data_IF_130005447237
#
_entry.id   IF_130005447237
#
_cell.length_a   1.000
_cell.length_b   1.000
_cell.length_c   1.000
_cell.angle_alpha   90.00
_cell.angle_beta   90.00
_cell.angle_gamma   90.00
#
_symmetry.space_group_name_H-M   'P 1'
#
loop_
_entity.id
_entity.type
_entity.pdbx_description
1 polymer ?
#
# COMPACT_ATOMS: atom_id res chain seq x y z
N UNK A 1 32.98 -19.88 13.97
CA UNK A 1 32.10 -20.34 13.40
C UNK A 1 31.45 -18.51 13.63
N UNK A 2 31.81 -17.85 12.57
CA UNK A 2 31.12 -16.28 12.72
C UNK A 2 29.80 -16.53 12.15
N UNK A 3 28.78 -16.38 13.23
CA UNK A 3 27.31 -16.23 12.88
C UNK A 3 26.99 -15.08 11.44
N UNK A 4 26.75 -15.51 10.13
CA UNK A 4 26.88 -14.65 9.20
C UNK A 4 25.70 -13.55 9.18
N UNK A 5 26.45 -12.26 9.26
CA UNK A 5 25.31 -11.25 9.09
C UNK A 5 24.20 -11.16 8.47
N UNK A 6 22.67 -11.44 9.31
CA UNK A 6 21.58 -11.33 8.34
C UNK A 6 21.26 -9.50 8.22
N UNK A 7 21.00 -8.03 7.67
CA UNK A 7 20.70 -7.33 7.79
C UNK A 7 18.90 -7.03 7.96
N UNK A 8 18.48 -8.15 7.65
CA UNK A 8 17.03 -8.68 8.05
C UNK A 8 16.75 -8.62 10.03
N UNK A 9 17.55 -8.72 10.70
CA UNK A 9 17.35 -9.07 12.03
C UNK A 9 18.44 -7.80 12.42
N UNK A 10 18.48 -7.09 12.20
CA UNK A 10 19.09 -6.07 12.61
C UNK A 10 18.54 -4.68 12.76
N UNK A 11 17.70 -3.87 13.66
CA UNK A 11 16.72 -2.90 13.83
C UNK A 11 17.03 -1.95 13.08
N UNK A 12 18.47 -1.69 12.91
CA UNK A 12 19.20 -0.29 11.86
C UNK A 12 18.32 -0.61 10.34
N UNK A 13 18.11 -1.79 9.90
CA UNK A 13 17.87 -2.38 8.53
C UNK A 13 16.34 -1.52 8.85
N UNK A 14 15.58 -1.68 10.06
CA UNK A 14 14.19 -1.11 9.93
C UNK A 14 13.92 0.64 9.79
N UNK A 15 14.78 1.06 10.38
CA UNK A 15 15.52 2.85 10.90
C UNK A 15 15.71 3.20 9.11
N UNK A 16 16.28 2.45 8.32
CA UNK A 16 17.35 2.74 6.94
C UNK A 16 15.36 2.50 6.16
N UNK A 17 14.50 1.37 6.37
CA UNK A 17 13.27 1.04 5.17
C UNK A 17 12.65 2.74 5.48
N UNK A 18 12.49 2.87 7.14
CA UNK A 18 11.46 3.89 7.40
C UNK A 18 12.17 5.44 6.80
N UNK A 19 13.30 5.94 6.76
CA UNK A 19 14.28 6.90 6.64
C UNK A 19 13.85 6.74 4.94
N UNK A 20 14.03 6.11 3.89
CA UNK A 20 13.81 5.37 2.46
C UNK A 20 12.27 5.54 2.26
N UNK A 21 11.35 5.55 2.85
CA UNK A 21 10.12 5.93 3.58
C UNK A 21 9.67 7.46 3.30
N UNK A 22 10.53 8.08 4.36
CA UNK A 22 10.49 9.44 4.39
C UNK A 22 10.73 10.02 3.31
N UNK A 23 12.10 9.51 2.62
CA UNK A 23 12.64 10.41 1.82
C UNK A 23 11.88 10.60 0.27
N UNK A 24 11.59 8.95 -0.01
CA UNK A 24 10.86 8.37 -1.61
C UNK A 24 9.33 9.00 -1.82
N UNK A 25 9.06 9.23 -0.46
CA UNK A 25 7.68 10.27 -0.42
C UNK A 25 7.76 11.71 -0.40
N UNK A 26 8.67 12.33 0.67
CA UNK A 26 8.61 13.81 1.05
C UNK A 26 9.11 14.49 -0.11
N UNK A 27 9.97 14.49 -0.93
CA UNK A 27 10.39 15.12 -1.84
C UNK A 27 9.96 14.45 -3.18
N UNK A 28 9.03 13.52 -3.43
CA UNK A 28 8.30 13.90 -5.02
C UNK A 28 7.35 14.41 -4.59
N UNK A 29 6.52 14.18 -3.33
CA UNK A 29 5.22 15.32 -2.55
C UNK A 29 5.92 17.19 -3.25
N UNK A 30 7.12 17.48 -2.52
CA UNK A 30 7.56 18.33 -2.15
C UNK A 30 7.77 19.19 -4.04
N UNK A 31 8.43 18.01 -5.18
CA UNK A 31 8.20 19.20 -5.98
C UNK A 31 6.97 18.44 -7.00
N UNK A 32 6.17 17.85 -6.56
CA UNK A 32 4.73 17.95 -6.68
C UNK A 32 4.27 17.00 -8.56
N UNK A 33 5.39 16.11 -8.83
CA UNK A 33 5.54 15.36 -10.01
C UNK A 33 4.83 14.16 -9.38
N UNK A 34 2.83 13.95 -10.12
CA UNK A 34 2.68 12.96 -10.39
C UNK A 34 2.75 11.70 -10.47
N UNK A 35 4.26 11.24 -11.31
CA UNK A 35 4.25 10.21 -12.09
C UNK A 35 5.96 10.12 -10.56
N UNK A 36 6.35 10.74 -9.94
CA UNK A 36 7.54 10.47 -9.94
C UNK A 36 7.72 9.80 -8.43
N UNK A 37 6.74 9.98 -7.68
CA UNK A 37 6.13 9.64 -6.46
C UNK A 37 5.83 8.71 -6.25
N UNK A 38 5.05 7.61 -6.75
CA UNK A 38 4.63 6.52 -6.68
C UNK A 38 5.75 5.39 -7.68
N UNK A 39 6.96 6.00 -8.68
CA UNK A 39 7.84 5.19 -8.87
C UNK A 39 8.87 5.14 -7.92
N UNK A 40 9.03 6.09 -7.00
CA UNK A 40 10.39 6.15 -6.36
C UNK A 40 10.08 5.18 -5.34
N UNK A 41 9.13 5.35 -4.47
CA UNK A 41 8.47 4.07 -3.29
C UNK A 41 8.70 2.86 -4.13
N UNK A 42 7.70 2.35 -4.87
CA UNK A 42 7.89 1.45 -5.58
C UNK A 42 8.95 0.72 -5.48
N UNK A 43 9.85 1.45 -6.47
CA UNK A 43 11.33 1.00 -6.50
C UNK A 43 12.21 0.61 -5.54
N UNK A 44 12.10 1.39 -4.79
CA UNK A 44 12.90 1.23 -3.08
C UNK A 44 12.28 0.38 -2.78
N UNK A 45 10.89 0.59 -1.98
CA UNK A 45 10.26 -0.43 -1.24
C UNK A 45 10.64 -1.84 -1.87
N UNK A 46 10.92 -2.14 -3.41
CA UNK A 46 11.02 -3.43 -4.11
C UNK A 46 12.68 -4.02 -3.94
N UNK A 47 13.22 -3.13 -3.97
CA UNK A 47 14.53 -3.63 -3.21
C UNK A 47 14.59 -4.27 -1.92
N UNK A 48 13.96 -3.54 -0.95
CA UNK A 48 14.07 -3.96 0.57
C UNK A 48 13.22 -5.57 0.75
N UNK A 49 12.03 -5.46 -0.29
CA UNK A 49 11.10 -6.51 -0.09
C UNK A 49 11.77 -7.51 -0.62
N UNK A 50 12.53 -7.45 -1.50
CA UNK A 50 12.98 -8.39 -2.54
C UNK A 50 14.17 -9.32 -1.79
N UNK A 51 14.84 -8.29 -0.42
CA UNK A 51 16.15 -8.75 -0.31
C UNK A 51 15.78 -9.85 1.08
N UNK A 52 14.78 -9.22 1.40
CA UNK A 52 14.00 -10.28 2.39
C UNK A 52 13.47 -11.23 2.02
N UNK A 53 12.86 -11.48 0.84
CA UNK A 53 11.91 -12.35 0.29
C UNK A 53 12.91 -13.84 -0.34
N UNK A 54 14.37 -13.31 -1.21
CA UNK A 54 15.19 -13.91 -1.41
C UNK A 54 15.82 -14.61 -0.17
N UNK A 55 15.85 -14.59 0.85
CA UNK A 55 16.41 -14.84 1.89
C UNK A 55 15.54 -15.87 2.46
N UNK A 56 14.27 -16.08 1.71
CA UNK A 56 13.30 -17.17 2.78
C UNK A 56 12.49 -16.84 3.92
N UNK A 57 12.99 -15.14 4.34
CA UNK A 57 12.43 -14.55 5.34
C UNK A 57 11.01 -13.77 5.23
N UNK A 58 9.95 -14.39 4.58
CA UNK A 58 8.74 -14.21 4.62
C UNK A 58 7.89 -13.19 5.70
N UNK A 59 8.02 -13.50 6.67
CA UNK A 59 7.76 -12.54 8.43
C UNK A 59 8.57 -11.01 8.32
N UNK A 60 9.87 -10.97 7.57
CA UNK A 60 10.61 -10.27 7.07
C UNK A 60 10.13 -8.84 6.30
N UNK A 61 9.92 -9.65 5.54
CA UNK A 61 9.71 -8.95 4.23
C UNK A 61 8.08 -8.63 4.16
N UNK A 62 7.20 -8.80 5.24
CA UNK A 62 5.68 -8.15 5.81
C UNK A 62 6.35 -7.67 6.74
N UNK A 63 7.10 -7.37 7.13
CA UNK A 63 7.68 -6.01 8.43
C UNK A 63 8.03 -5.11 7.75
N UNK A 64 9.24 -5.36 6.95
CA UNK A 64 9.23 -4.33 5.49
C UNK A 64 8.21 -3.36 5.29
N UNK A 65 7.14 -3.78 4.70
CA UNK A 65 6.20 -3.44 3.85
C UNK A 65 5.36 -2.36 4.70
N UNK A 66 4.80 -3.11 6.25
CA UNK A 66 4.06 -2.84 7.07
C UNK A 66 4.74 -1.48 7.44
N UNK A 67 6.12 -1.55 7.50
CA UNK A 67 6.91 -0.11 8.32
C UNK A 67 7.00 1.01 7.22
N UNK A 68 7.03 0.72 5.47
CA UNK A 68 6.83 1.22 4.68
C UNK A 68 5.86 1.81 4.54
N UNK A 69 4.63 0.92 4.29
CA UNK A 69 3.06 1.49 4.12
C UNK A 69 2.81 2.41 5.36
N UNK A 70 2.82 2.42 7.13
CA UNK A 70 2.54 3.16 7.78
C UNK A 70 3.19 4.61 7.78
N UNK A 71 4.32 4.04 7.86
CA UNK A 71 5.29 5.67 7.18
C UNK A 71 4.49 6.61 6.50
N UNK A 72 4.81 5.96 5.30
CA UNK A 72 4.26 6.42 3.97
C UNK A 72 2.82 7.15 4.49
N UNK A 73 1.93 6.45 4.83
CA UNK A 73 0.67 6.76 5.02
C UNK A 73 0.79 7.90 5.88
N UNK A 74 0.70 8.15 6.94
CA UNK A 74 0.92 8.85 7.85
C UNK A 74 1.42 10.18 7.38
N UNK A 75 2.76 9.89 6.57
CA UNK A 75 3.42 11.62 5.96
C UNK A 75 2.59 12.18 4.84
N UNK A 76 2.15 10.78 3.96
CA UNK A 76 1.20 11.72 2.91
C UNK A 76 -0.45 12.18 3.74
N UNK A 77 -0.61 11.19 4.45
CA UNK A 77 -1.55 11.91 5.23
C UNK A 77 -1.34 13.48 6.04
N UNK A 78 -0.07 13.60 6.86
CA UNK A 78 0.67 14.83 7.19
C UNK A 78 0.46 15.76 6.33
N UNK A 79 0.85 15.62 4.86
CA UNK A 79 0.88 16.20 3.73
C UNK A 79 0.00 16.79 3.23
N UNK A 80 -1.05 16.00 3.05
CA UNK A 80 -2.72 16.24 2.57
C UNK A 80 -2.67 17.51 3.29
N UNK A 81 -2.60 16.78 4.61
CA UNK A 81 -3.30 17.90 5.99
C UNK A 81 -3.04 19.72 5.32
N UNK A 82 -1.91 19.52 5.50
CA UNK A 82 -0.96 21.02 5.50
C UNK A 82 -1.20 21.58 3.90
N UNK A 83 -0.62 21.14 3.06
CA UNK A 83 -0.38 21.37 2.09
C UNK A 83 -0.91 20.59 0.42
N UNK A 84 -2.44 20.88 1.18
CA UNK A 84 -3.37 20.10 -0.07
C UNK A 84 -3.28 19.68 -1.21
N UNK A 85 -2.93 21.09 -1.54
CA UNK A 85 -2.89 21.68 -3.46
C UNK A 85 -1.69 20.42 -4.24
N UNK A 86 -0.71 20.65 -3.03
CA UNK A 86 0.86 20.36 -4.06
C UNK A 86 0.56 18.67 -4.17
N UNK A 87 -0.06 18.55 -2.76
CA UNK A 87 0.55 16.98 -3.14
C UNK A 87 -1.22 16.25 -3.88
N UNK A 88 -1.69 16.94 -3.94
CA UNK A 88 -3.12 16.44 -5.22
C UNK A 88 -1.86 16.57 -6.55
N UNK A 89 -1.44 17.22 -7.01
CA UNK A 89 -0.75 17.24 -7.76
C UNK A 89 0.81 16.10 -8.14
N UNK A 90 1.08 15.70 -6.77
CA UNK A 90 1.80 14.68 -7.19
C UNK A 90 0.79 13.24 -6.79
N UNK A 91 -0.36 13.38 -6.46
CA UNK A 91 -0.78 11.99 -6.23
C UNK A 91 -1.65 12.02 -7.73
N UNK A 92 -1.33 10.77 -8.77
CA UNK A 92 -2.05 10.81 -9.80
C UNK A 92 -3.60 10.89 -9.78
N UNK A 93 -4.30 11.74 -10.33
CA UNK A 93 -5.85 11.78 -10.21
C UNK A 93 -5.75 12.27 -8.90
N UNK A 94 -5.37 13.04 -7.88
CA UNK A 94 -5.30 13.55 -6.40
C UNK A 94 -6.57 14.75 -6.54
N UNK A 95 -6.86 15.59 -7.60
CA UNK A 95 -7.80 16.01 -7.86
C UNK A 95 -9.28 15.60 -7.36
N UNK A 96 -9.26 14.57 -8.29
CA UNK A 96 -10.65 13.71 -8.85
C UNK A 96 -10.79 13.03 -7.22
N UNK A 97 -9.58 12.10 -7.15
CA UNK A 97 -9.58 11.30 -5.34
C UNK A 97 -10.03 12.71 -4.00
N UNK A 98 -9.37 13.55 -4.45
CA UNK A 98 -9.92 14.73 -2.82
C UNK A 98 -11.54 14.67 -3.26
N UNK A 99 -11.95 15.36 -4.37
CA UNK A 99 -13.43 15.47 -4.84
C UNK A 99 -14.38 14.43 -4.33
N UNK A 100 -13.82 13.28 -4.75
CA UNK A 100 -14.81 11.94 -4.34
C UNK A 100 -14.83 11.60 -3.30
N UNK A 101 -14.46 11.48 -2.26
CA UNK A 101 -14.13 11.66 -0.50
C UNK A 101 -14.78 12.37 0.18
N UNK A 102 -14.57 13.40 -0.17
CA UNK A 102 -15.33 14.60 0.64
C UNK A 102 -17.15 14.28 -0.06
N UNK A 103 -17.55 13.92 -1.47
CA UNK A 103 -18.50 13.24 -1.69
C UNK A 103 -18.87 12.32 -0.96
N UNK A 104 -18.34 11.41 -0.99
CA UNK A 104 -18.74 9.97 0.39
C UNK A 104 -19.05 10.67 1.57
N UNK A 105 -17.88 11.62 2.24
CA UNK A 105 -18.24 12.20 3.58
C UNK A 105 -19.52 13.12 3.53
N UNK A 106 -20.17 13.52 2.99
CA UNK A 106 -20.67 14.91 3.21
C UNK A 106 -21.66 14.48 2.23
N UNK A 107 -21.94 13.99 1.23
CA UNK A 107 -22.97 14.06 0.07
C UNK A 107 -23.75 12.22 -0.33
N UNK A 108 -23.72 11.48 0.93
CA UNK A 108 -24.00 9.97 0.96
C UNK A 108 -23.86 9.36 -0.40
N UNK A 109 -23.12 9.22 -0.80
CA UNK A 109 -22.51 8.63 -2.34
C UNK A 109 -21.25 8.01 -2.61
N UNK A 110 -21.21 6.76 -2.98
CA UNK A 110 -21.01 5.63 -2.68
C UNK A 110 -19.18 5.65 -2.69
N UNK A 111 -18.58 5.25 -1.38
CA UNK A 111 -16.75 5.01 -1.50
C UNK A 111 -16.67 4.73 -2.57
N UNK A 112 -15.48 5.72 -2.73
CA UNK A 112 -14.65 6.15 -3.99
C UNK A 112 -14.32 5.04 -4.11
N UNK A 113 -13.56 4.43 -5.79
CA UNK A 113 -13.25 3.43 -6.01
C UNK A 113 -13.42 2.17 -5.86
N UNK A 114 -14.77 2.28 -4.72
CA UNK A 114 -15.35 0.86 -4.49
C UNK A 114 -15.49 -0.44 -5.73
N UNK A 115 -16.17 -1.38 -5.14
CA UNK A 115 -16.17 -2.27 -6.16
C UNK A 115 -17.73 -1.97 -6.91
N UNK A 116 -18.54 -1.01 -6.07
CA UNK A 116 -19.83 -1.19 -6.79
C UNK A 116 -19.91 0.61 -7.11
N UNK A 117 -18.63 1.60 -7.38
CA UNK A 117 -18.62 2.30 -7.92
C UNK A 117 -17.58 2.56 -9.22
N UNK A 118 -16.28 1.56 -9.16
CA UNK A 118 -15.49 1.48 -10.40
C UNK A 118 -14.89 -0.12 -10.11
N UNK A 119 -15.97 -0.75 -10.81
CA UNK A 119 -15.65 -2.07 -10.58
C UNK A 119 -13.90 -2.98 -10.77
N UNK A 120 -13.74 -2.36 -12.71
CA UNK A 120 -12.92 -2.56 -13.25
C UNK A 120 -11.62 -1.94 -13.10
N UNK A 121 -11.80 -0.60 -12.47
CA UNK A 121 -10.37 -0.09 -11.68
C UNK A 121 -10.25 -1.04 -10.49
N UNK A 122 -10.91 -1.88 -9.91
CA UNK A 122 -10.45 -2.38 -7.83
C UNK A 122 -10.09 -3.53 -9.15
N UNK A 123 -10.67 -4.66 -10.03
CA UNK A 123 -10.16 -5.63 -11.01
C UNK A 123 -9.19 -5.35 -11.58
N UNK A 124 -8.54 -4.49 -11.63
CA UNK A 124 -7.42 -4.06 -12.35
C UNK A 124 -6.56 -3.56 -11.65
N UNK A 125 -6.73 -2.77 -10.39
CA UNK A 125 -5.77 -2.99 -9.22
C UNK A 125 -5.28 -4.24 -8.09
N UNK A 126 -6.53 -5.13 -8.09
CA UNK A 126 -5.57 -6.62 -8.25
C UNK A 126 -4.97 -7.51 -8.80
N UNK A 127 -5.27 -7.36 -9.79
CA UNK A 127 -4.81 -8.25 -11.07
C UNK A 127 -3.37 -7.32 -11.60
N UNK A 128 -3.42 -5.89 -11.43
CA UNK A 128 -1.94 -5.21 -11.30
C UNK A 128 -1.30 -5.64 -10.03
N UNK A 129 -1.54 -5.78 -9.06
CA UNK A 129 -0.68 -6.80 -8.07
C UNK A 129 -0.28 -7.77 -7.92
N UNK A 130 -0.85 -8.90 -8.21
CA UNK A 130 -0.97 -9.71 -8.84
C UNK A 130 -0.31 -10.46 -9.86
N UNK A 131 -0.77 -10.34 -10.95
CA UNK A 131 0.12 -10.40 -12.17
C UNK A 131 1.33 -9.69 -12.23
N UNK A 132 1.26 -8.24 -12.00
CA UNK A 132 2.86 -7.07 -11.60
C UNK A 132 3.48 -7.83 -10.74
N UNK A 133 3.25 -7.98 -9.56
CA UNK A 133 4.45 -9.09 -8.69
C UNK A 133 5.10 -9.97 -9.25
N UNK A 134 4.43 -10.83 -9.89
CA UNK A 134 4.50 -12.28 -10.60
C UNK A 134 5.42 -11.88 -11.81
N UNK A 135 5.28 -11.36 -12.56
CA UNK A 135 6.08 -10.61 -13.68
C UNK A 135 6.89 -9.86 -13.48
N UNK A 136 7.49 -9.26 -12.51
CA UNK A 136 8.05 -8.15 -12.19
C UNK A 136 9.02 -8.72 -11.06
N UNK A 137 8.84 -9.60 -10.21
CA UNK A 137 9.11 -9.98 -9.02
C UNK A 137 9.41 -8.69 -7.98
N UNK A 138 8.10 -8.31 -7.68
CA UNK A 138 7.39 -7.30 -6.69
C UNK A 138 7.15 -6.09 -7.22
N UNK A 139 8.64 -5.38 -8.34
CA UNK A 139 8.09 -4.48 -8.57
C UNK A 139 6.71 -3.60 -8.85
N UNK A 140 6.54 -4.19 -9.83
CA UNK A 140 5.28 -3.73 -10.31
C UNK A 140 4.15 -3.46 -8.86
N UNK A 141 3.90 -4.82 -8.37
CA UNK A 141 3.31 -5.51 -7.57
C UNK A 141 3.38 -4.11 -6.21
N UNK A 142 4.27 -3.62 -5.35
CA UNK A 142 4.64 -2.45 -4.98
C UNK A 142 4.21 -1.21 -5.22
N UNK A 143 5.10 -1.39 -6.56
CA UNK A 143 3.97 -0.05 -7.21
C UNK A 143 2.72 0.88 -7.50
N UNK A 144 2.02 -0.35 -7.13
CA UNK A 144 0.43 -0.59 -7.51
C UNK A 144 0.48 -0.30 -5.82
N UNK A 145 0.62 -0.89 -5.14
CA UNK A 145 0.46 -1.12 -3.34
C UNK A 145 1.07 0.42 -2.84
N UNK A 146 2.40 0.63 -3.62
CA UNK A 146 2.10 2.57 -2.61
C UNK A 146 1.27 3.45 -3.14
N UNK A 147 0.67 3.04 -4.50
CA UNK A 147 -0.05 4.21 -5.35
C UNK A 147 -1.56 4.21 -4.56
N UNK A 148 -1.72 2.92 -3.82
CA UNK A 148 -2.95 2.50 -3.55
C UNK A 148 -3.14 3.70 -2.32
N UNK A 149 -1.56 3.14 -1.46
CA UNK A 149 -1.62 4.09 0.04
C UNK A 149 -1.33 5.18 -0.20
N UNK A 150 -1.16 5.96 -1.13
CA UNK A 150 -1.07 7.66 -1.73
C UNK A 150 -2.63 8.15 -1.69
N UNK A 151 -2.69 7.54 -2.21
CA UNK A 151 -4.61 7.50 -2.79
C UNK A 151 -5.08 7.68 -1.27
N UNK A 152 -5.29 6.79 -0.53
CA UNK A 152 -5.71 6.84 0.94
C UNK A 152 -5.11 8.00 1.79
N UNK A 153 -3.99 7.98 1.83
CA UNK A 153 -3.41 8.97 2.53
C UNK A 153 -4.01 10.52 2.47
N UNK A 154 -3.72 10.97 0.95
CA UNK A 154 -4.55 11.80 0.30
C UNK A 154 -6.06 11.90 0.78
N UNK A 155 -6.88 10.98 0.66
CA UNK A 155 -8.32 10.45 0.89
C UNK A 155 -8.53 11.30 2.92
N UNK A 156 -7.76 10.70 3.44
CA UNK A 156 -7.69 10.83 4.86
C UNK A 156 -7.35 12.28 5.28
N UNK A 157 -6.19 12.77 5.04
CA UNK A 157 -5.03 14.05 5.23
C UNK A 157 -6.52 15.19 4.54
N UNK A 158 -7.29 15.27 3.14
CA UNK A 158 -8.74 16.17 3.01
C UNK A 158 -9.35 15.92 3.85
N UNK A 159 -9.73 14.72 4.59
CA UNK A 159 -10.95 14.50 5.57
C UNK A 159 -10.66 15.52 6.64
N UNK A 160 -9.40 15.15 6.85
CA UNK A 160 -8.70 16.16 8.28
C UNK A 160 -8.71 17.45 8.06
N UNK A 161 -8.61 18.06 6.92
CA UNK A 161 -8.27 19.50 6.42
C UNK A 161 -10.18 19.84 7.01
N UNK A 162 -11.15 19.16 6.22
CA UNK A 162 -12.38 19.74 6.24
C UNK A 162 -13.44 19.37 7.10
N UNK A 163 -13.15 18.52 7.95
CA UNK A 163 -13.90 17.72 8.77
C UNK A 163 -13.40 17.76 10.33
N UNK A 164 -12.31 18.18 10.61
CA UNK A 164 -11.40 18.43 11.55
C UNK A 164 -10.72 16.92 12.07
N UNK A 165 -9.89 17.21 13.20
CA UNK A 165 -9.30 15.76 13.84
C UNK A 165 -10.35 14.88 14.05
N UNK A 166 -11.71 14.91 14.57
CA UNK A 166 -12.81 13.93 14.95
C UNK A 166 -12.67 12.88 13.90
N UNK A 167 -13.42 13.55 12.33
CA UNK A 167 -13.27 11.96 11.53
C UNK A 167 -11.77 10.89 11.69
N UNK A 168 -11.05 10.99 12.14
CA UNK A 168 -10.45 9.59 12.90
C UNK A 168 -10.84 8.63 13.68
N UNK A 169 -11.57 9.41 14.42
CA UNK A 169 -12.44 8.28 15.14
C UNK A 169 -14.40 8.34 14.76
N UNK A 170 -14.66 9.19 13.94
CA UNK A 170 -16.21 8.97 13.80
C UNK A 170 -16.38 8.46 12.11
N UNK A 171 -15.13 8.48 11.15
CA UNK A 171 -15.30 7.95 10.19
C UNK A 171 -15.04 6.31 10.07
N UNK A 172 -16.43 5.45 9.64
CA UNK A 172 -15.74 4.27 9.19
C UNK A 172 -14.11 3.71 7.80
N UNK A 173 -13.96 5.32 7.50
CA UNK A 173 -12.66 5.31 6.76
C UNK A 173 -11.51 4.12 6.45
N UNK A 174 -10.74 4.20 8.01
CA UNK A 174 -9.91 3.62 8.48
C UNK A 174 -9.74 1.87 8.11
N UNK A 175 -10.96 1.63 8.85
CA UNK A 175 -11.69 0.25 8.46
C UNK A 175 -11.90 -0.37 7.00
N UNK A 176 -12.71 0.57 6.50
CA UNK A 176 -12.48 0.09 5.00
C UNK A 176 -11.47 -0.15 4.23
N UNK A 177 -10.26 1.13 4.65
CA UNK A 177 -8.87 1.10 3.53
C UNK A 177 -8.03 -0.25 4.72
N UNK A 178 -7.72 0.04 5.35
CA UNK A 178 -6.48 -0.73 5.78
C UNK A 178 -6.92 -2.37 5.90
N UNK A 179 -7.97 -3.09 5.64
CA UNK A 179 -7.88 -4.42 5.30
C UNK A 179 -7.43 -4.45 4.03
N UNK A 180 -8.44 -4.25 3.01
CA UNK A 180 -7.63 -3.67 1.62
C UNK A 180 -6.05 -3.61 0.95
N UNK A 181 -5.86 -2.62 1.66
CA UNK A 181 -4.18 -2.20 1.82
C UNK A 181 -3.55 -3.43 2.35
N UNK A 182 -3.78 -3.93 3.33
CA UNK A 182 -3.05 -5.41 3.80
C UNK A 182 -3.26 -6.44 3.00
N UNK A 183 -4.48 -6.64 2.59
CA UNK A 183 -4.64 -7.45 1.59
C UNK A 183 -3.70 -7.79 0.34
N UNK A 184 -3.71 -6.62 0.05
CA UNK A 184 -2.85 -6.28 -1.16
C UNK A 184 -1.50 -6.41 -0.88
N UNK A 185 -0.68 -5.91 0.22
CA UNK A 185 0.61 -6.12 0.27
C UNK A 185 0.95 -7.20 0.42
N UNK A 186 0.56 -8.10 1.26
CA UNK A 186 0.62 -9.35 1.55
C UNK A 186 0.38 -10.13 0.17
N UNK A 187 -0.65 -10.01 -0.95
CA UNK A 187 -0.31 -10.76 -2.05
C UNK A 187 1.14 -10.47 -2.85
N UNK A 188 1.10 -8.80 -2.35
CA UNK A 188 2.56 -8.27 -3.49
C UNK A 188 3.77 -9.25 -3.09
N UNK A 189 3.84 -9.80 -1.90
CA UNK A 189 4.88 -10.25 -1.46
C UNK A 189 5.18 -11.93 -1.77
N UNK A 190 3.31 -12.28 -1.42
CA UNK A 190 3.50 -13.65 -1.73
C UNK A 190 3.90 -14.03 -3.41
N UNK A 191 3.34 -12.96 -4.34
CA UNK A 191 3.37 -13.19 -6.05
C UNK A 191 4.46 -12.81 -6.28
N UNK A 192 5.74 -12.25 -5.21
CA UNK A 192 7.23 -11.87 -5.78
C UNK A 192 8.25 -13.08 -5.53
N UNK A 193 7.97 -14.22 -4.85
CA UNK A 193 8.78 -14.85 -4.50
C UNK A 193 8.90 -16.16 -5.56
N UNK A 194 7.38 -16.35 -6.15
CA UNK A 194 8.19 -17.17 -7.14
C UNK A 194 9.44 -16.90 -8.54
N UNK A 195 9.32 -15.88 -8.90
CA UNK A 195 10.30 -15.90 -9.48
C UNK A 195 11.75 -15.41 -8.82
N UNK A 196 11.45 -14.94 -7.53
CA UNK A 196 13.12 -14.43 -6.91
C UNK A 196 13.73 -16.24 -6.29
N UNK A 197 12.82 -17.25 -5.80
CA UNK A 197 13.16 -18.49 -5.70
C UNK A 197 12.90 -19.53 -6.73
N UNK A 198 12.48 -19.03 -7.95
CA UNK A 198 12.50 -19.83 -8.97
C UNK A 198 11.41 -21.63 -8.70
N UNK A 199 10.46 -21.24 -7.37
CA UNK A 199 9.73 -22.28 -7.61
C UNK A 199 8.26 -21.77 -7.80
N UNK A 200 7.71 -22.51 -8.35
CA UNK A 200 6.57 -22.47 -9.35
C UNK A 200 5.20 -22.87 -8.60
N UNK A 201 5.33 -24.22 -7.33
CA UNK A 201 4.48 -25.32 -7.40
C UNK A 201 3.82 -24.90 -6.34
N UNK A 202 2.76 -24.33 -6.71
CA UNK A 202 1.19 -24.10 -5.91
C UNK A 202 1.17 -25.05 -4.48
N UNK A 203 1.30 -26.55 -4.64
CA UNK A 203 1.63 -26.87 -3.58
C UNK A 203 2.45 -26.57 -2.47
N UNK A 204 3.72 -26.43 -3.07
CA UNK A 204 5.00 -25.53 -2.14
C UNK A 204 4.47 -24.77 -1.34
N UNK A 205 3.64 -23.65 -1.84
CA UNK A 205 3.21 -22.24 -1.78
C UNK A 205 1.78 -22.62 -0.26
N UNK A 206 1.31 -23.26 -0.35
CA UNK A 206 -0.11 -24.01 0.22
C UNK A 206 0.35 -24.69 1.72
N UNK A 207 1.40 -25.59 1.46
CA UNK A 207 2.52 -25.64 2.40
C UNK A 207 2.98 -24.90 3.30
N UNK A 208 3.63 -23.97 2.91
CA UNK A 208 4.65 -23.49 3.77
C UNK A 208 3.99 -21.77 4.21
N UNK A 209 3.24 -21.30 3.12
CA UNK A 209 2.82 -19.96 3.21
C UNK A 209 1.76 -19.88 2.90
N UNK A 210 0.50 -20.83 3.35
CA UNK A 210 -0.99 -20.92 4.06
C UNK A 210 -1.17 -19.56 4.55
N UNK A 211 -1.29 -19.70 5.90
CA UNK A 211 -1.05 -18.50 6.92
C UNK A 211 -0.98 -17.08 6.27
N UNK A 212 0.05 -16.60 5.04
CA UNK A 212 -0.10 -15.65 4.63
C UNK A 212 -0.97 -15.49 3.27
N UNK A 213 -1.44 -16.57 2.21
CA UNK A 213 -2.45 -16.88 1.74
C UNK A 213 -3.58 -16.33 2.36
N UNK A 214 -4.41 -17.16 2.98
CA UNK A 214 -5.54 -17.27 3.91
C UNK A 214 -5.70 -15.82 5.08
N UNK A 215 -4.72 -15.13 5.57
CA UNK A 215 -5.13 -13.68 6.01
C UNK A 215 -4.73 -12.55 5.12
N UNK A 216 -3.75 -12.71 4.23
CA UNK A 216 -4.18 -11.23 2.59
C UNK A 216 -5.35 -11.43 2.20
N UNK A 217 -5.90 -13.32 1.54
CA UNK A 217 -7.13 -12.81 1.23
C UNK A 217 -8.10 -12.81 1.65
N UNK A 218 -8.18 -13.32 3.00
CA UNK A 218 -9.05 -12.72 4.04
C UNK A 218 -9.14 -11.25 4.32
N UNK A 219 -8.46 -10.71 4.57
CA UNK A 219 -8.09 -8.99 4.56
C UNK A 219 -8.51 -8.08 3.16
N UNK A 220 -7.99 -8.92 2.05
CA UNK A 220 -8.98 -8.14 0.58
C UNK A 220 -10.25 -8.47 0.51
N UNK A 221 -10.35 -9.98 1.02
CA UNK A 221 -12.30 -9.71 1.04
C UNK A 221 -13.03 -8.95 1.42
N UNK A 222 -12.61 -9.42 3.45
CA UNK A 222 -13.05 -7.97 4.03
C UNK A 222 -13.28 -6.20 3.64
N UNK A 223 -11.68 -6.36 2.85
CA UNK A 223 -12.22 -5.09 2.49
C UNK A 223 -12.90 -4.76 1.63
N UNK A 224 -13.20 -5.60 0.63
CA UNK A 224 -13.97 -5.16 -0.43
C UNK A 224 -15.66 -5.35 0.08
N UNK A 225 -15.94 -6.51 0.66
CA UNK A 225 -16.99 -6.11 1.66
C UNK A 225 -17.35 -5.23 2.11
N UNK A 226 -16.51 -4.60 2.87
CA UNK A 226 -16.97 -3.14 3.91
C UNK A 226 -17.18 -1.66 2.94
N UNK A 227 -16.16 -1.74 2.15
CA UNK A 227 -16.30 -1.42 0.85
C UNK A 227 -17.89 -0.99 0.32
N UNK A 228 -18.27 -2.10 -0.12
CA UNK A 228 -19.76 -2.53 -0.52
C UNK A 228 -20.51 -2.38 -0.18
N UNK A 229 -20.54 -2.18 1.64
CA UNK A 229 -21.90 -1.65 2.79
C UNK A 229 -21.82 -0.27 2.72
N UNK A 230 -20.73 0.29 2.62
CA UNK A 230 -20.54 2.13 3.41
C UNK A 230 -21.16 3.01 1.84
N UNK A 231 -22.22 3.52 2.08
CA UNK A 231 -22.45 4.65 1.14
C UNK A 231 -22.07 6.22 2.03
#
# INVERSE_FOLDING_TARGET
MNASYSPTRDPLFYVAVGFFALITTGLPAMIGLSRLLPLMQGLALAVFVILAVRRGETRHAVWVMAVWLVVQFLLVTLLAWVFTARLENAVAGGFEARGAILEWHFADRLFPGSLPDDPWRRLGEIAGVTLGALATAGVVGDWVVVRAVNVAGLQLGAMLANAGGSVILTSPFLWLVIPRLAGLAGLAILFTEPLLTRTWSPGFYWRNRRRLIVVSVALLALGLILESLVR
#
